data_IF_868937631576
#
_entry.id   IF_868937631576
#
_cell.length_a   1.000
_cell.length_b   1.000
_cell.length_c   1.000
_cell.angle_alpha   90.00
_cell.angle_beta   90.00
_cell.angle_gamma   90.00
#
_symmetry.space_group_name_H-M   'P 1'
#
loop_
_entity.id
_entity.type
_entity.pdbx_description
1 polymer ?
#
# COMPACT_ATOMS: atom_id res chain seq x y z
N UNK A 1 5.26 10.81 14.77
CA UNK A 1 6.73 11.01 13.83
C UNK A 1 6.44 11.06 12.76
N UNK A 2 7.05 11.89 11.79
CA UNK A 2 6.66 11.31 9.73
C UNK A 2 7.90 10.83 9.06
N UNK A 3 7.92 9.96 8.22
CA UNK A 3 8.96 10.08 7.22
C UNK A 3 8.43 11.09 6.06
N UNK A 4 9.13 11.03 5.04
CA UNK A 4 9.22 11.43 3.52
C UNK A 4 8.74 10.54 2.76
N UNK A 5 7.91 10.64 1.86
CA UNK A 5 7.55 9.60 0.84
C UNK A 5 7.11 9.91 -0.38
N UNK A 6 7.11 9.69 -1.61
CA UNK A 6 7.48 10.34 -3.09
C UNK A 6 7.50 9.36 -3.66
N UNK A 7 6.69 9.62 -4.92
CA UNK A 7 6.48 9.42 -5.76
C UNK A 7 7.87 9.29 -7.25
N UNK A 8 8.40 7.88 -7.75
CA UNK A 8 9.68 7.92 -8.40
C UNK A 8 9.37 9.22 -9.72
N UNK A 9 8.09 9.40 -10.10
CA UNK A 9 7.58 10.46 -11.02
C UNK A 9 7.51 11.98 -10.45
N UNK A 10 7.69 12.18 -9.32
CA UNK A 10 8.06 13.61 -8.33
C UNK A 10 9.20 14.25 -9.32
N UNK A 11 9.23 15.60 -9.33
CA UNK A 11 9.76 16.41 -9.36
C UNK A 11 11.14 16.37 -9.06
N UNK A 12 11.19 16.31 -7.58
CA UNK A 12 12.86 15.50 -6.66
C UNK A 12 12.95 14.16 -6.37
N UNK A 13 12.32 13.70 -7.20
CA UNK A 13 12.87 12.43 -7.75
C UNK A 13 13.62 11.96 -9.09
N UNK A 14 12.84 12.54 -9.99
CA UNK A 14 12.99 12.55 -11.36
C UNK A 14 14.15 13.53 -11.49
N UNK A 15 14.38 14.98 -10.94
CA UNK A 15 15.71 15.54 -10.48
C UNK A 15 17.32 14.74 -10.48
N UNK A 16 16.56 13.60 -9.64
CA UNK A 16 17.59 12.80 -8.76
C UNK A 16 17.96 11.38 -10.11
N UNK A 17 17.64 11.75 -11.15
CA UNK A 17 18.06 10.47 -12.75
C UNK A 17 16.81 9.24 -12.36
N UNK A 18 15.34 9.59 -11.91
CA UNK A 18 14.37 8.64 -12.29
C UNK A 18 13.70 9.35 -13.76
N UNK A 19 14.33 10.10 -14.09
CA UNK A 19 13.08 10.89 -15.55
C UNK A 19 13.34 10.26 -16.28
N UNK A 20 14.49 9.28 -16.62
CA UNK A 20 14.03 7.92 -17.70
C UNK A 20 13.07 7.03 -17.78
N UNK A 21 12.48 6.88 -16.24
CA UNK A 21 11.09 5.96 -16.38
C UNK A 21 10.09 6.46 -16.68
N UNK A 22 9.92 7.89 -16.84
CA UNK A 22 9.16 8.63 -17.84
C UNK A 22 9.21 9.20 -18.62
N UNK A 23 10.16 8.44 -19.31
CA UNK A 23 10.35 9.55 -20.95
C UNK A 23 10.89 10.46 -21.09
N UNK A 24 11.38 11.09 -19.80
CA UNK A 24 12.14 12.55 -19.52
C UNK A 24 13.44 12.66 -19.59
N UNK A 25 14.58 11.76 -19.56
CA UNK A 25 15.62 12.12 -19.87
C UNK A 25 16.24 13.44 -20.86
N UNK A 26 17.29 14.22 -20.71
CA UNK A 26 17.22 15.32 -21.28
C UNK A 26 16.54 16.84 -21.17
N UNK A 27 15.80 16.21 -20.55
CA UNK A 27 14.84 17.27 -20.37
C UNK A 27 15.04 18.13 -19.30
N UNK A 28 15.23 19.14 -19.32
CA UNK A 28 15.43 20.94 -18.25
C UNK A 28 14.58 20.44 -16.93
N UNK A 29 15.11 20.66 -16.25
CA UNK A 29 14.73 20.34 -14.63
C UNK A 29 13.50 21.05 -14.63
N UNK A 30 13.26 22.43 -15.42
CA UNK A 30 12.30 23.32 -15.02
C UNK A 30 10.88 22.67 -16.00
N UNK A 31 11.35 22.09 -16.94
CA UNK A 31 10.21 21.48 -17.63
C UNK A 31 9.64 20.01 -17.72
N UNK A 32 9.84 19.73 -16.61
CA UNK A 32 9.87 18.04 -16.18
C UNK A 32 8.37 18.32 -15.95
N UNK A 33 7.93 17.02 -16.77
CA UNK A 33 6.01 16.74 -16.22
C UNK A 33 5.82 15.80 -14.93
N UNK A 34 5.40 16.51 -14.23
CA UNK A 34 5.62 15.08 -12.42
C UNK A 34 4.74 14.42 -12.68
N UNK A 35 4.91 12.93 -12.78
CA UNK A 35 3.09 12.26 -13.01
C UNK A 35 3.34 11.42 -11.65
N UNK A 36 4.32 11.96 -10.38
CA UNK A 36 4.57 11.62 -8.91
C UNK A 36 4.23 12.77 -8.31
N UNK A 37 3.38 12.36 -6.97
CA UNK A 37 3.95 13.49 -5.89
C UNK A 37 4.32 13.45 -4.69
N UNK A 38 5.08 14.48 -3.65
CA UNK A 38 5.91 14.19 -3.07
C UNK A 38 4.76 14.43 -1.44
N UNK A 39 4.99 13.51 -0.65
CA UNK A 39 4.20 13.14 0.53
C UNK A 39 5.07 12.78 2.00
N UNK A 40 4.41 12.93 3.12
CA UNK A 40 4.77 12.64 3.76
C UNK A 40 4.24 11.44 5.07
N UNK A 41 3.95 10.48 5.57
CA UNK A 41 3.49 8.97 5.96
C UNK A 41 3.90 8.93 7.52
N UNK A 42 2.94 8.18 8.24
CA UNK A 42 3.45 8.59 9.47
C UNK A 42 4.28 7.80 10.32
N UNK A 43 5.25 7.11 11.21
CA UNK A 43 6.10 6.71 11.46
C UNK A 43 5.70 5.59 12.47
N UNK A 44 6.05 4.15 10.98
CA UNK A 44 5.40 3.00 11.74
C UNK A 44 6.36 2.17 12.63
N UNK A 45 7.57 2.24 13.37
CA UNK A 45 8.77 1.62 13.40
C UNK A 45 9.65 0.61 13.11
N UNK A 46 9.91 -0.52 13.73
CA UNK A 46 10.57 -1.06 12.94
C UNK A 46 9.87 -1.91 11.80
N UNK A 47 10.47 -2.65 10.60
CA UNK A 47 9.97 -3.05 9.38
C UNK A 47 9.90 -4.38 9.78
N UNK A 48 10.65 -4.87 11.11
CA UNK A 48 10.08 -6.76 11.56
C UNK A 48 8.45 -6.37 11.38
N UNK A 49 8.39 -5.53 12.49
CA UNK A 49 6.76 -5.29 13.23
C UNK A 49 5.74 -5.37 11.81
N UNK A 50 5.97 -4.82 10.57
CA UNK A 50 5.17 -4.63 9.58
C UNK A 50 5.10 -5.90 9.05
N UNK A 51 6.03 -6.25 8.53
CA UNK A 51 6.02 -7.71 7.83
C UNK A 51 5.38 -9.12 8.34
N UNK A 52 5.48 -8.99 9.92
CA UNK A 52 4.72 -9.96 11.01
C UNK A 52 3.08 -9.33 10.90
N UNK A 53 3.01 -8.20 10.71
CA UNK A 53 1.69 -7.90 10.75
C UNK A 53 0.86 -8.69 8.98
N UNK A 54 2.11 -8.34 7.99
CA UNK A 54 1.48 -8.34 6.74
C UNK A 54 1.33 -9.95 6.58
N UNK A 55 2.65 -10.93 6.77
CA UNK A 55 2.21 -11.78 7.00
C UNK A 55 1.17 -13.09 7.60
N UNK A 56 0.61 -12.41 8.93
CA UNK A 56 -0.28 -12.84 9.86
C UNK A 56 -1.91 -12.71 9.12
N UNK A 57 -1.66 -11.41 8.04
CA UNK A 57 -2.63 -11.41 7.39
C UNK A 57 -3.01 -12.08 6.32
N UNK A 58 -1.85 -12.48 5.60
CA UNK A 58 -1.82 -13.30 4.38
C UNK A 58 -2.28 -14.94 5.17
N UNK A 59 -1.07 -15.72 5.90
CA UNK A 59 -1.41 -17.03 6.72
C UNK A 59 -3.23 -16.77 6.83
N UNK A 60 -3.97 -15.55 7.57
CA UNK A 60 -5.35 -15.75 7.85
C UNK A 60 -5.97 -15.81 6.89
N UNK A 61 -6.09 -15.32 5.53
CA UNK A 61 -6.81 -15.78 4.46
C UNK A 61 -6.69 -17.15 4.15
N UNK A 62 -5.25 -17.33 3.91
CA UNK A 62 -5.16 -18.97 3.27
C UNK A 62 -5.65 -19.89 4.23
N UNK A 63 -5.97 -19.80 5.72
CA UNK A 63 -6.45 -20.31 6.68
C UNK A 63 -8.34 -20.66 6.05
N UNK A 64 -8.98 -19.52 5.80
CA UNK A 64 -9.91 -19.33 5.26
C UNK A 64 -10.45 -19.95 4.43
N UNK A 65 -9.28 -19.97 3.26
CA UNK A 65 -9.52 -20.60 1.71
C UNK A 65 -8.73 -22.49 1.51
N UNK A 66 -8.73 -22.18 3.62
CA UNK A 66 -7.82 -24.06 3.15
C UNK A 66 -7.08 -24.53 2.13
N UNK A 67 -5.88 -23.18 1.97
CA UNK A 67 -4.67 -23.03 1.35
C UNK A 67 -3.50 -23.49 2.14
N UNK A 68 -2.58 -24.54 1.99
CA UNK A 68 -1.41 -24.98 2.29
C UNK A 68 -0.31 -24.06 2.47
N UNK A 69 0.28 -23.24 1.00
CA UNK A 69 0.23 -22.72 0.84
C UNK A 69 0.17 -21.54 -0.71
N UNK A 70 1.30 -20.62 -0.91
CA UNK A 70 0.79 -19.79 -1.97
C UNK A 70 0.00 -20.06 -3.61
N UNK A 71 0.80 -21.19 -3.54
CA UNK A 71 0.46 -21.85 -4.83
C UNK A 71 -1.00 -22.51 -5.08
N UNK A 72 -1.38 -22.72 -3.80
CA UNK A 72 -2.55 -23.60 -3.49
C UNK A 72 -3.72 -22.43 -3.54
N UNK A 73 -3.53 -21.55 -2.63
CA UNK A 73 -4.17 -19.93 -2.52
C UNK A 73 -4.57 -19.46 -4.42
N UNK A 74 -3.52 -18.87 -4.79
CA UNK A 74 -3.39 -18.85 -6.08
C UNK A 74 -4.64 -19.67 -7.38
N UNK A 75 -4.61 -21.25 -6.99
CA UNK A 75 -5.18 -22.07 -7.77
C UNK A 75 -6.48 -21.94 -7.42
N UNK A 76 -7.03 -21.82 -5.83
CA UNK A 76 -8.17 -21.76 -5.37
C UNK A 76 -8.83 -20.85 -5.25
N UNK A 77 -8.21 -19.86 -4.81
CA UNK A 77 -9.20 -18.51 -4.71
C UNK A 77 -10.26 -18.32 -5.47
N UNK A 78 -11.56 -17.98 -4.63
CA UNK A 78 -12.40 -17.50 -5.58
C UNK A 78 -13.02 -16.53 -5.28
N UNK A 79 -13.22 -15.08 -5.97
CA UNK A 79 -13.64 -13.60 -5.59
C UNK A 79 -14.92 -13.33 -6.33
N UNK A 80 -15.56 -12.53 -5.02
CA UNK A 80 -16.61 -12.22 -5.15
C UNK A 80 -17.17 -10.12 -5.68
N UNK A 81 -17.86 -10.16 -6.67
CA UNK A 81 -18.34 -8.59 -6.85
C UNK A 81 -18.48 -7.84 -5.81
N UNK A 82 -18.23 -6.70 -5.22
CA UNK A 82 -19.15 -6.65 -4.22
C UNK A 82 -19.54 -4.74 -4.28
N UNK A 83 -20.26 -4.62 -3.99
CA UNK A 83 -20.90 -2.97 -4.13
C UNK A 83 -19.50 -2.18 -3.36
N UNK A 84 -20.22 -0.74 -3.34
CA UNK A 84 -19.40 0.00 -2.56
C UNK A 84 -20.19 0.40 -1.40
N UNK A 85 -21.39 -0.19 -1.00
CA UNK A 85 -22.00 -1.00 0.54
C UNK A 85 -21.25 -1.62 0.89
N UNK A 86 -20.67 -3.20 -0.06
CA UNK A 86 -20.10 -4.41 1.00
C UNK A 86 -18.95 -3.86 1.50
N UNK A 87 -17.93 -2.75 0.62
CA UNK A 87 -16.95 -2.26 0.94
C UNK A 87 -17.02 -1.13 1.86
N UNK A 88 -17.86 -0.67 2.33
CA UNK A 88 -18.10 0.11 3.78
C UNK A 88 -18.27 -0.75 5.18
N UNK A 89 -18.99 -2.22 4.47
CA UNK A 89 -19.88 -3.19 5.41
C UNK A 89 -18.25 -3.67 5.77
N UNK A 90 -17.61 -4.34 5.15
CA UNK A 90 -16.23 -4.96 4.86
C UNK A 90 -15.22 -3.58 5.82
N UNK A 91 -15.55 -2.80 6.29
CA UNK A 91 -14.60 -1.81 6.87
C UNK A 91 -15.39 -1.44 8.10
N UNK A 92 -14.29 -1.42 9.48
CA UNK A 92 -15.15 -1.04 10.66
C UNK A 92 -16.14 0.10 10.55
N UNK A 93 -17.18 0.08 10.77
CA UNK A 93 -18.49 0.86 10.55
C UNK A 93 -19.43 0.92 11.88
N UNK A 94 -20.42 1.97 12.20
CA UNK A 94 -21.11 1.94 13.09
C UNK A 94 -20.02 2.39 14.91
N UNK A 95 -19.45 2.34 14.73
CA UNK A 95 -18.74 2.47 16.06
C UNK A 95 -17.54 3.52 16.29
N UNK A 96 -16.80 3.60 17.19
CA UNK A 96 -15.56 4.93 17.26
C UNK A 96 -14.58 3.94 17.99
N UNK A 97 -13.55 4.35 16.93
CA UNK A 97 -12.70 3.64 17.51
C UNK A 97 -11.82 4.36 18.45
N UNK A 98 -11.68 3.88 19.24
CA UNK A 98 -10.77 4.17 20.49
C UNK A 98 -9.25 3.79 20.95
N UNK A 99 -8.76 2.62 19.98
CA UNK A 99 -7.58 2.28 20.20
C UNK A 99 -6.88 1.46 18.95
N UNK A 100 -6.24 2.54 18.15
CA UNK A 100 -5.84 1.62 16.48
C UNK A 100 -5.37 0.85 16.84
N UNK A 101 -5.01 -0.53 15.93
CA UNK A 101 -4.75 -2.08 15.11
C UNK A 101 -3.90 -1.74 15.24
N UNK A 102 -2.33 -2.47 14.94
CA UNK A 102 -1.27 -2.30 13.91
C UNK A 102 -1.51 -2.83 12.39
N UNK A 103 -2.60 -3.64 12.72
CA UNK A 103 -2.57 -4.08 11.14
C UNK A 103 -3.54 -3.71 10.38
N UNK A 104 -4.41 -2.47 10.89
CA UNK A 104 -5.69 -1.65 10.73
C UNK A 104 -5.81 0.00 11.44
N UNK A 105 -5.56 0.92 10.43
CA UNK A 105 -5.87 2.41 10.14
C UNK A 105 -7.42 2.52 9.64
N UNK A 106 -7.78 3.79 10.49
CA UNK A 106 -9.08 4.37 9.84
C UNK A 106 -8.67 5.69 10.59
#
# INVERSE_FOLDING_TARGET
>A
QYKSYRGMGSIGAMTKGSSDRYFQEGVASEKLVPEGIEGRVPYRGKVSDMIFQLVGGVCSSMGYQGAKNILELYQNAEFVEITSAGLKESHVHGVDITKEAPNYYG
#
